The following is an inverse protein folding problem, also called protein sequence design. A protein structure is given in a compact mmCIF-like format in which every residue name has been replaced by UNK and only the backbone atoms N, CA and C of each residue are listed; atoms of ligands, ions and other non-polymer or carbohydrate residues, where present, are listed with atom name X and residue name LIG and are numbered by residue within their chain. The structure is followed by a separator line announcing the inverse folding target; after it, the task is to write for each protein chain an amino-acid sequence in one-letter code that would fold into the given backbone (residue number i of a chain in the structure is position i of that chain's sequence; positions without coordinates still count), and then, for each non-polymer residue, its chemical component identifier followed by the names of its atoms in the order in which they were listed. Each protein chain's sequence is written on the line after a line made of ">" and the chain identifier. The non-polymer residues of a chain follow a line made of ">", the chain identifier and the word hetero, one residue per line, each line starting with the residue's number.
data_IF_105109274725
#
_entry.id   IF_105109274725
#
_cell.length_a   1.000
_cell.length_b   1.000
_cell.length_c   1.000
_cell.angle_alpha   90.00
_cell.angle_beta   90.00
_cell.angle_gamma   90.00
#
_symmetry.space_group_name_H-M   'P 1'
#
loop_
_entity.id
_entity.type
_entity.pdbx_description
1 polymer ?
#
# COMPACT_ATOMS: atom_id res chain seq x y z
N UNK A 1 13.79 24.47 12.59
CA UNK A 1 13.07 23.07 12.08
C UNK A 1 14.27 22.43 11.66
N UNK A 2 14.31 21.12 12.36
CA UNK A 2 15.93 20.50 11.97
C UNK A 2 15.89 20.06 10.75
N UNK A 3 17.16 19.58 10.15
CA UNK A 3 17.63 19.00 8.74
C UNK A 3 16.79 17.42 8.89
N UNK A 4 16.88 16.72 9.84
CA UNK A 4 15.90 15.38 9.93
C UNK A 4 14.84 15.41 9.21
N UNK A 5 13.68 16.50 10.28
CA UNK A 5 12.29 17.01 10.03
C UNK A 5 11.96 17.54 8.58
N UNK A 6 13.12 18.05 7.95
CA UNK A 6 12.99 18.76 6.34
C UNK A 6 13.19 17.67 5.10
N UNK A 7 14.05 16.65 5.92
CA UNK A 7 14.27 15.43 4.89
C UNK A 7 12.90 14.60 4.81
N UNK A 8 12.54 14.29 6.37
CA UNK A 8 11.06 13.26 6.22
C UNK A 8 10.08 14.14 5.66
N UNK A 9 9.89 15.36 5.66
CA UNK A 9 8.91 16.18 5.05
C UNK A 9 8.78 16.00 3.21
N UNK A 10 10.47 16.41 2.93
CA UNK A 10 10.91 15.95 1.24
C UNK A 10 10.15 14.19 0.88
N UNK A 11 10.72 13.39 1.87
CA UNK A 11 10.69 12.29 1.44
C UNK A 11 8.98 11.88 1.26
N UNK A 12 7.85 12.24 2.29
CA UNK A 12 6.51 12.26 2.26
C UNK A 12 6.05 12.31 1.17
N UNK A 13 6.30 13.88 0.80
CA UNK A 13 6.28 14.74 -0.42
C UNK A 13 6.06 13.58 -1.61
N UNK A 14 7.38 13.11 -1.27
CA UNK A 14 7.84 12.21 -2.70
C UNK A 14 7.19 10.67 -2.84
N UNK A 15 6.77 10.46 -1.80
CA UNK A 15 5.87 9.25 -1.85
C UNK A 15 4.57 9.48 -2.05
N UNK A 16 3.77 10.37 -1.98
CA UNK A 16 2.63 10.89 -2.08
C UNK A 16 2.38 11.23 -3.47
N UNK A 17 3.39 11.81 -4.31
CA UNK A 17 3.95 12.27 -5.57
C UNK A 17 4.01 10.85 -6.74
N UNK A 18 4.48 9.71 -6.01
CA UNK A 18 4.84 8.30 -6.73
C UNK A 18 3.43 7.66 -6.40
N UNK A 19 2.34 7.89 -5.69
CA UNK A 19 1.45 7.07 -5.34
C UNK A 19 0.72 7.99 -6.44
N UNK A 20 0.21 8.76 -6.00
CA UNK A 20 -0.53 9.77 -7.34
C UNK A 20 -0.32 9.36 -8.96
N UNK A 21 0.39 9.61 -9.18
CA UNK A 21 1.54 8.99 -10.43
C UNK A 21 1.17 7.99 -10.62
N UNK A 22 1.72 6.24 -10.12
CA UNK A 22 1.03 5.10 -9.87
C UNK A 22 -0.53 5.47 -10.41
N UNK A 23 -1.61 5.55 -9.47
CA UNK A 23 -2.97 5.33 -9.42
C UNK A 23 -3.38 6.14 -10.24
N UNK A 24 -3.08 7.30 -11.38
CA UNK A 24 -3.41 7.86 -12.98
C UNK A 24 -2.99 7.06 -13.87
N UNK A 25 -1.77 6.21 -13.70
CA UNK A 25 -1.42 5.66 -14.69
C UNK A 25 -1.63 4.48 -14.74
N UNK A 26 -2.11 3.35 -14.33
CA UNK A 26 -3.11 2.25 -14.05
C UNK A 26 -4.02 2.27 -14.67
N UNK A 27 -4.24 1.37 -15.74
CA UNK A 27 -5.50 1.27 -16.55
C UNK A 27 -6.12 0.66 -15.79
N UNK A 28 -7.45 0.74 -14.67
CA UNK A 28 -8.13 -0.07 -13.83
C UNK A 28 -9.22 -0.80 -14.57
N UNK A 29 -9.03 -0.91 -15.78
CA UNK A 29 -10.67 -1.55 -16.90
C UNK A 29 -11.86 -1.44 -16.06
N UNK A 30 -11.97 -0.50 -15.30
CA UNK A 30 -13.03 0.29 -15.09
C UNK A 30 -13.58 1.67 -15.68
N UNK A 31 -13.00 2.32 -16.04
CA UNK A 31 -13.66 3.41 -16.55
C UNK A 31 -14.14 3.57 -17.20
N UNK A 32 -14.50 2.65 -18.43
CA UNK A 32 -15.78 2.79 -19.61
C UNK A 32 -17.07 1.97 -18.74
N UNK A 33 -17.45 1.45 -17.41
CA UNK A 33 -18.67 1.17 -16.69
C UNK A 33 -19.23 2.76 -16.54
N UNK A 34 -20.50 3.00 -17.43
CA UNK A 34 -20.94 3.92 -16.97
C UNK A 34 -21.73 3.67 -15.37
N UNK A 35 -22.03 2.45 -14.81
CA UNK A 35 -22.58 2.31 -13.52
C UNK A 35 -21.82 1.07 -12.73
N UNK A 36 -21.82 1.00 -11.32
CA UNK A 36 -20.92 0.25 -10.55
C UNK A 36 -21.23 -1.22 -10.90
N UNK A 37 -20.19 -1.92 -11.67
CA UNK A 37 -20.14 -3.24 -11.44
C UNK A 37 -19.41 -3.94 -10.67
N UNK A 38 -20.30 -4.99 -10.30
CA UNK A 38 -19.75 -6.21 -9.54
C UNK A 38 -18.84 -7.21 -9.97
N UNK A 39 -17.16 -7.18 -9.16
CA UNK A 39 -16.39 -8.37 -9.40
C UNK A 39 -16.48 -9.41 -9.32
N UNK A 40 -16.10 -10.30 -10.54
CA UNK A 40 -16.89 -11.99 -10.21
C UNK A 40 -15.42 -12.24 -9.03
N UNK A 41 -16.37 -12.72 -7.47
CA UNK A 41 -15.93 -13.32 -6.73
C UNK A 41 -15.94 -14.72 -6.11
N UNK A 42 -17.03 -15.18 -7.44
CA UNK A 42 -17.10 -16.83 -7.33
C UNK A 42 -16.38 -17.29 -8.41
N UNK A 43 -15.76 -18.88 -7.63
CA UNK A 43 -14.92 -19.58 -8.89
C UNK A 43 -15.59 -19.95 -9.79
N UNK A 44 -15.08 -20.25 -10.93
CA UNK A 44 -15.63 -21.06 -12.20
C UNK A 44 -16.04 -21.99 -11.96
N UNK A 45 -17.27 -22.58 -13.04
CA UNK A 45 -17.56 -23.90 -12.87
C UNK A 45 -16.91 -25.26 -12.57
N UNK A 46 -15.45 -25.23 -13.12
CA UNK A 46 -13.98 -26.11 -12.27
C UNK A 46 -13.56 -25.89 -11.29
N UNK A 47 -14.05 -25.10 -10.46
CA UNK A 47 -13.68 -24.61 -9.07
C UNK A 47 -12.71 -23.65 -8.91
N UNK A 48 -11.53 -23.33 -10.32
CA UNK A 48 -10.74 -22.30 -10.66
C UNK A 48 -10.85 -20.84 -10.43
N UNK A 49 -10.51 -20.06 -10.03
CA UNK A 49 -9.86 -18.66 -10.09
C UNK A 49 -10.38 -17.92 -11.05
N UNK A 50 -11.54 -17.41 -11.40
CA UNK A 50 -12.06 -16.47 -12.69
C UNK A 50 -10.57 -15.84 -12.98
N UNK A 51 -9.97 -15.50 -13.77
CA UNK A 51 -8.78 -14.44 -14.41
C UNK A 51 -9.36 -13.29 -14.44
N UNK A 52 -10.48 -13.06 -14.13
CA UNK A 52 -11.17 -11.71 -14.12
C UNK A 52 -11.12 -11.33 -13.02
N UNK A 53 -11.34 -12.56 -11.84
CA UNK A 53 -11.47 -12.12 -10.75
C UNK A 53 -9.78 -11.16 -9.98
N UNK A 54 -10.20 -10.40 -9.16
CA UNK A 54 -9.60 -9.39 -8.10
C UNK A 54 -8.44 -10.98 -7.40
N UNK A 55 -9.63 -11.83 -6.68
CA UNK A 55 -8.56 -12.37 -6.31
C UNK A 55 -7.47 -13.28 -7.30
N UNK A 56 -7.79 -13.37 -8.00
CA UNK A 56 -6.90 -14.26 -9.00
C UNK A 56 -5.56 -13.14 -9.25
N UNK A 57 -6.06 -11.81 -9.81
CA UNK A 57 -5.28 -10.99 -9.80
C UNK A 57 -3.94 -10.73 -8.70
N UNK A 58 -4.54 -10.76 -7.38
CA UNK A 58 -3.56 -10.37 -6.33
C UNK A 58 -2.92 -11.38 -5.67
N UNK A 59 -3.65 -12.77 -5.93
CA UNK A 59 -2.95 -13.99 -5.50
C UNK A 59 -1.73 -14.73 -6.64
N UNK A 60 -2.45 -15.05 -7.51
CA UNK A 60 -1.76 -15.43 -8.74
C UNK A 60 -0.66 -15.22 -9.64
N UNK A 61 -1.70 -13.46 -10.18
CA UNK A 61 -0.42 -12.31 -10.90
C UNK A 61 0.80 -12.01 -9.95
N UNK A 62 0.24 -10.99 -8.88
CA UNK A 62 1.18 -10.12 -8.40
C UNK A 62 1.03 -10.63 -7.07
N UNK A 63 0.89 -12.18 -6.36
CA UNK A 63 1.20 -12.48 -5.21
C UNK A 63 2.16 -12.17 -4.93
N UNK A 64 3.55 -12.71 -5.26
CA UNK A 64 5.13 -12.42 -5.14
C UNK A 64 5.41 -11.11 -4.85
N UNK A 65 4.91 -9.88 -5.41
CA UNK A 65 5.14 -8.80 -5.40
C UNK A 65 4.40 -8.19 -4.06
N UNK A 66 2.99 -8.50 -4.23
CA UNK A 66 2.46 -8.71 -2.81
C UNK A 66 3.09 -9.14 -1.35
N UNK A 67 3.11 -10.13 -1.38
CA UNK A 67 4.48 -10.63 -0.47
C UNK A 67 5.59 -9.08 -0.02
N UNK A 68 6.31 -8.88 -0.92
CA UNK A 68 7.18 -8.14 -0.38
C UNK A 68 6.54 -7.00 0.06
N UNK A 69 5.52 -6.16 -0.58
CA UNK A 69 4.92 -5.34 -0.22
C UNK A 69 4.29 -5.13 1.33
N UNK A 70 3.78 -6.51 1.63
CA UNK A 70 3.30 -6.67 2.83
C UNK A 70 4.56 -7.21 4.02
N UNK A 71 5.65 -7.52 3.00
CA UNK A 71 6.81 -7.65 4.76
C UNK A 71 7.15 -5.92 4.83
N UNK A 72 7.46 -5.57 3.82
CA UNK A 72 7.63 -3.34 3.39
C UNK A 72 6.80 -2.60 4.72
N UNK A 73 5.56 -3.05 4.80
CA UNK A 73 4.43 -2.08 5.46
C UNK A 73 4.22 -2.62 7.04
N UNK A 74 4.61 -4.16 6.99
CA UNK A 74 5.11 -4.51 8.28
C UNK A 74 6.52 -4.42 8.89
N UNK A 75 7.43 -3.87 7.79
CA UNK A 75 8.50 -3.23 8.78
C UNK A 75 7.84 -1.91 9.31
N UNK A 76 7.50 -1.88 8.34
CA UNK A 76 7.24 0.50 8.42
C UNK A 76 6.03 0.53 9.61
N UNK A 77 5.11 -0.39 10.05
CA UNK A 77 4.62 -0.48 11.53
C UNK A 77 5.65 -0.70 12.28
N UNK A 78 6.42 -1.63 12.55
CA UNK A 78 7.58 -1.71 13.47
C UNK A 78 7.99 -0.44 13.80
N UNK A 79 9.08 0.13 12.69
CA UNK A 79 9.90 1.07 12.86
C UNK A 79 8.51 2.39 13.13
N UNK A 80 7.63 2.52 13.10
CA UNK A 80 6.59 3.62 13.37
C UNK A 80 6.20 3.50 15.01
N UNK A 81 6.01 2.45 15.49
CA UNK A 81 5.78 1.73 17.06
C UNK A 81 7.01 2.62 17.52
N UNK A 82 8.41 1.68 17.19
CA UNK A 82 9.70 1.89 18.17
C UNK A 82 9.92 3.15 17.90
N UNK A 83 9.98 3.89 16.92
CA UNK A 83 10.28 5.94 16.86
C UNK A 83 9.26 6.49 17.62
N UNK A 84 8.21 5.81 17.69
CA UNK A 84 6.93 6.70 18.94
C UNK A 84 7.36 6.18 20.27
N UNK A 85 8.22 5.38 20.46
CA UNK A 85 8.38 4.91 22.37
C UNK A 85 9.62 5.81 22.13
N UNK A 86 10.95 6.05 21.20
CA UNK A 86 11.48 7.10 21.15
C UNK A 86 11.62 8.47 21.74
N UNK A 87 10.58 8.92 20.96
CA UNK A 87 9.82 10.07 20.84
C UNK A 87 9.62 10.49 23.22
N UNK A 88 8.64 9.23 23.06
CA UNK A 88 8.38 9.23 24.44
C UNK A 88 9.08 9.49 25.61
N UNK A 89 10.15 8.59 25.30
CA UNK A 89 11.21 8.40 26.35
C UNK A 89 12.30 9.62 26.25
N UNK A 90 12.55 10.06 25.22
CA UNK A 90 13.56 11.35 25.45
C UNK A 90 12.74 12.88 25.81
N UNK A 91 11.24 12.67 26.28
CA UNK A 91 10.36 13.53 26.74
C UNK A 91 10.51 13.53 28.43
N UNK A 92 10.75 12.20 28.55
CA UNK A 92 10.82 11.91 30.65
C UNK A 92 12.04 12.18 30.35
N UNK A 93 13.03 11.78 29.87
CA UNK A 93 14.71 12.30 30.30
C UNK A 93 14.88 14.11 30.39
N UNK A 94 13.79 14.77 29.49
CA UNK A 94 13.98 16.55 29.91
C UNK A 94 13.98 17.07 30.85
N UNK A 95 12.95 16.47 32.07
CA UNK A 95 12.04 17.09 33.06
C UNK A 95 13.01 16.47 34.59
#
# INVERSE_FOLDING_TARGET
>A
MSKKALMGGVFALAMVAIIIVGVTTIDWGFETNDEPVSVPFAPEADGSLSHDSINYVLFEEWGPVMLILGAVMFGAIIAGVTLSKEDDDEEEGKQ
#
